data_IF_101651490776
#
_entry.id   IF_101651490776
#
_cell.length_a   1.000
_cell.length_b   1.000
_cell.length_c   1.000
_cell.angle_alpha   90.00
_cell.angle_beta   90.00
_cell.angle_gamma   90.00
#
_symmetry.space_group_name_H-M   'P 1'
#
loop_
_entity.id
_entity.type
_entity.pdbx_description
1 polymer ?
#
# COMPACT_ATOMS: atom_id res chain seq x y z
N UNK A 1 -10.80 10.78 1.70
CA UNK A 1 -12.05 11.26 1.19
C UNK A 1 -12.66 9.77 2.11
N UNK A 2 -14.21 9.75 2.27
CA UNK A 2 -14.48 8.85 2.72
C UNK A 2 -14.35 7.36 3.10
N UNK A 3 -14.27 6.49 4.11
CA UNK A 3 -14.04 5.14 4.08
C UNK A 3 -14.80 4.08 3.04
N UNK A 4 -14.16 3.27 2.51
CA UNK A 4 -14.84 2.32 1.88
C UNK A 4 -15.03 0.98 2.96
N UNK A 5 -16.17 0.25 3.07
CA UNK A 5 -16.50 -0.57 3.75
C UNK A 5 -16.43 -0.41 5.29
N UNK A 6 -15.40 -0.27 6.36
CA UNK A 6 -15.37 0.18 8.25
C UNK A 6 -15.55 1.70 7.55
N UNK A 7 -16.87 2.38 7.62
CA UNK A 7 -17.12 3.72 7.82
C UNK A 7 -17.15 4.05 9.14
N UNK A 8 -17.42 3.82 10.18
CA UNK A 8 -16.86 3.94 11.34
C UNK A 8 -15.66 4.18 11.67
N UNK A 9 -14.40 5.19 10.78
CA UNK A 9 -13.37 5.53 11.09
C UNK A 9 -13.17 6.90 10.74
N UNK A 10 -12.24 7.46 10.53
CA UNK A 10 -11.53 8.87 10.35
C UNK A 10 -11.47 8.85 8.87
N UNK A 11 -11.51 10.34 8.10
CA UNK A 11 -11.06 9.79 6.37
C UNK A 11 -9.87 9.66 6.16
N UNK A 12 -9.91 9.35 4.92
CA UNK A 12 -8.62 8.93 5.17
C UNK A 12 -7.63 10.02 3.90
N UNK A 13 -6.56 10.67 3.88
CA UNK A 13 -5.73 10.92 3.04
C UNK A 13 -5.37 10.32 2.18
N UNK A 14 -5.82 10.15 0.83
CA UNK A 14 -4.94 9.78 -0.22
C UNK A 14 -4.21 10.71 -1.41
N UNK A 15 -3.13 9.85 -1.56
CA UNK A 15 -2.63 10.98 -2.87
C UNK A 15 -2.20 9.75 -3.53
N UNK A 16 -1.34 9.71 -4.80
CA UNK A 16 -0.42 9.23 -5.92
C UNK A 16 0.92 9.92 -6.51
N UNK A 17 1.96 8.81 -5.93
CA UNK A 17 2.95 9.54 -6.55
C UNK A 17 3.69 8.79 -7.48
N UNK A 18 4.27 9.43 -8.71
CA UNK A 18 5.17 8.80 -9.89
C UNK A 18 6.57 8.31 -9.08
N UNK A 19 7.14 7.17 -9.24
CA UNK A 19 8.66 6.68 -8.98
C UNK A 19 9.28 6.26 -10.24
N UNK A 20 10.48 6.69 -10.03
CA UNK A 20 11.41 5.95 -11.39
C UNK A 20 12.77 5.08 -10.19
N UNK A 21 12.75 4.10 -10.69
CA UNK A 21 12.96 3.22 -9.54
C UNK A 21 13.99 1.28 -10.37
N UNK A 22 15.25 1.00 -10.19
CA UNK A 22 15.44 0.26 -10.73
C UNK A 22 15.34 -0.98 -9.73
N UNK A 23 14.35 -1.32 -8.85
CA UNK A 23 14.05 -2.51 -8.03
C UNK A 23 12.67 -3.28 -8.69
N UNK A 24 13.02 -4.96 -8.15
CA UNK A 24 11.90 -5.38 -9.46
C UNK A 24 10.48 -4.94 -8.39
N UNK A 25 9.56 -5.36 -9.42
CA UNK A 25 8.09 -5.64 -8.20
C UNK A 25 8.36 -5.92 -7.22
N UNK A 26 8.59 -7.12 -6.84
CA UNK A 26 8.73 -7.51 -5.41
C UNK A 26 9.76 -6.82 -4.35
N UNK A 27 11.11 -5.91 -5.22
CA UNK A 27 12.02 -5.78 -4.46
C UNK A 27 11.11 -3.69 -3.71
N UNK A 28 10.28 -3.43 -4.80
CA UNK A 28 9.43 -2.32 -4.71
C UNK A 28 8.29 -3.15 -3.47
N UNK A 29 7.93 -3.46 -3.40
CA UNK A 29 7.15 -4.27 -2.17
C UNK A 29 7.47 -4.42 -1.06
N UNK A 30 8.33 -5.06 -1.14
CA UNK A 30 9.48 -5.30 -0.02
C UNK A 30 9.43 -3.63 0.71
N UNK A 31 10.13 -2.52 0.10
CA UNK A 31 10.48 -1.01 0.38
C UNK A 31 9.13 -0.52 1.10
N UNK A 32 8.05 -0.79 0.42
CA UNK A 32 6.32 -0.25 1.34
C UNK A 32 6.30 -0.59 2.03
N UNK A 33 6.66 -2.22 1.95
CA UNK A 33 5.95 -2.68 3.37
C UNK A 33 7.05 -2.55 4.63
N UNK A 34 8.34 -1.83 4.32
CA UNK A 34 9.21 -1.54 4.94
C UNK A 34 8.83 -0.45 5.75
N UNK A 35 8.44 0.41 4.94
CA UNK A 35 7.63 1.79 5.23
C UNK A 35 6.89 2.13 6.05
N UNK A 36 5.81 1.16 5.51
CA UNK A 36 4.72 1.38 6.71
C UNK A 36 4.76 0.90 8.14
N UNK A 37 6.03 -0.49 7.89
CA UNK A 37 6.34 -1.10 9.55
C UNK A 37 7.07 0.07 10.10
N UNK A 38 8.10 0.83 9.75
CA UNK A 38 8.60 1.93 10.44
C UNK A 38 7.67 3.18 10.72
N UNK A 39 6.59 3.10 10.42
CA UNK A 39 5.63 4.37 10.54
C UNK A 39 4.62 3.99 11.59
N UNK A 40 4.64 2.48 11.96
CA UNK A 40 4.12 2.04 13.36
C UNK A 40 2.37 1.11 11.85
N UNK A 41 2.81 0.54 11.64
CA UNK A 41 1.86 -0.54 11.09
C UNK A 41 1.73 -1.32 12.08
N UNK A 42 1.24 -1.60 13.06
CA UNK A 42 0.61 -2.27 13.72
C UNK A 42 -0.04 -3.06 13.21
N UNK A 43 -0.33 -4.33 13.72
CA UNK A 43 -1.18 -5.23 13.54
C UNK A 43 -2.53 -5.43 13.86
N UNK A 44 -3.36 -5.66 12.86
CA UNK A 44 -5.62 -5.73 13.19
C UNK A 44 -5.58 -6.38 11.82
N UNK A 45 -6.78 -6.30 12.44
CA UNK A 45 -8.30 -6.72 11.44
C UNK A 45 -7.95 -5.88 9.99
N UNK A 46 -8.46 -6.82 9.12
CA UNK A 46 -8.55 -6.01 7.62
C UNK A 46 -10.14 -5.24 8.11
N UNK A 47 -9.40 -3.86 7.26
CA UNK A 47 -10.00 -2.70 7.40
C UNK A 47 -10.14 -1.69 8.78
N UNK A 48 -9.34 -1.76 9.41
CA UNK A 48 -8.87 -1.12 10.74
C UNK A 48 -8.06 -0.07 10.15
N UNK A 49 -8.09 1.19 11.09
CA UNK A 49 -7.04 2.39 11.09
C UNK A 49 -5.96 1.74 10.69
N UNK A 50 -5.15 2.60 9.82
CA UNK A 50 -3.57 2.31 9.58
C UNK A 50 -2.80 4.04 9.71
N UNK A 51 -1.80 3.68 10.02
CA UNK A 51 -1.17 5.53 9.96
C UNK A 51 -0.71 5.65 8.67
N UNK A 52 -0.41 4.35 7.95
CA UNK A 52 -0.06 4.27 5.92
C UNK A 52 -0.59 3.16 5.44
N UNK A 53 -0.80 3.14 4.10
CA UNK A 53 -1.07 1.99 3.23
C UNK A 53 -0.43 2.55 1.71
N UNK A 54 0.37 1.79 1.12
CA UNK A 54 1.37 1.76 0.28
C UNK A 54 0.77 1.15 -0.54
N UNK A 55 -0.18 1.59 -1.78
CA UNK A 55 -0.38 0.41 -3.15
C UNK A 55 0.78 0.61 -4.00
N UNK A 56 1.09 -0.55 -4.66
CA UNK A 56 1.71 0.02 -6.19
C UNK A 56 0.19 -0.60 -7.11
N UNK A 57 0.10 1.12 -7.58
CA UNK A 57 -0.64 0.86 -8.74
C UNK A 57 -0.61 0.76 -10.10
N UNK A 58 0.60 0.83 -10.43
CA UNK A 58 1.38 0.35 -11.83
C UNK A 58 2.61 0.12 -11.38
N UNK A 59 3.56 -0.88 -12.23
CA UNK A 59 4.41 -1.20 -12.73
C UNK A 59 5.34 -0.92 -14.08
N UNK A 60 5.58 0.04 -14.37
CA UNK A 60 5.86 -0.01 -16.17
C UNK A 60 4.68 -0.60 -16.95
N UNK A 61 4.78 -1.35 -17.77
CA UNK A 61 3.68 -2.25 -19.02
C UNK A 61 3.95 -3.69 -18.13
N UNK A 62 4.25 -3.81 -16.92
CA UNK A 62 4.29 -5.42 -16.33
C UNK A 62 2.92 -5.74 -15.92
N UNK A 63 2.73 -6.91 -16.75
CA UNK A 63 1.35 -7.60 -15.84
C UNK A 63 1.36 -9.43 -15.18
N UNK A 64 1.53 -9.10 -13.62
CA UNK A 64 1.80 -10.31 -12.15
C UNK A 64 0.52 -10.71 -12.22
N UNK A 65 0.76 -11.89 -12.03
CA UNK A 65 -0.60 -12.22 -10.83
C UNK A 65 0.29 -13.49 -9.84
N UNK A 66 0.40 -12.96 -9.01
CA UNK A 66 0.68 -13.98 -7.81
C UNK A 66 0.31 -13.93 -6.81
N UNK A 67 0.56 -14.94 -5.84
CA UNK A 67 0.09 -15.05 -4.57
C UNK A 67 0.20 -13.14 -3.31
N UNK A 68 1.70 -12.87 -3.65
CA UNK A 68 1.78 -11.52 -2.74
C UNK A 68 1.73 -10.15 -3.96
N UNK A 69 1.46 -10.56 -5.04
CA UNK A 69 1.06 -8.91 -6.22
C UNK A 69 0.49 -9.29 -7.13
N UNK A 70 -0.44 -8.40 -7.41
CA UNK A 70 -1.71 -8.99 -8.70
C UNK A 70 -1.85 -7.34 -9.19
#
# INVERSE_FOLDING_TARGET
SEPVGNIEQPRFLNLVCEVVTNLTPKGLLALAKGIENKLGRIGGHSGAPRTIDIDILLYGDEVMETPELT
#
